data_IF_445660744138
#
_entry.id   IF_445660744138
#
_cell.length_a   1.000
_cell.length_b   1.000
_cell.length_c   1.000
_cell.angle_alpha   90.00
_cell.angle_beta   90.00
_cell.angle_gamma   90.00
#
_symmetry.space_group_name_H-M   'P 1'
#
loop_
_entity.id
_entity.type
_entity.pdbx_description
1 polymer ?
#
# COMPACT_ATOMS: atom_id res chain seq x y z
N UNK A 1 9.31 19.61 -9.11
CA UNK A 1 10.74 18.66 -8.34
C UNK A 1 11.42 17.81 -9.57
N UNK A 2 10.01 16.68 -10.17
CA UNK A 2 10.93 16.22 -11.37
C UNK A 2 11.60 16.46 -12.47
N UNK A 3 10.78 18.26 -12.73
CA UNK A 3 11.25 19.12 -14.05
C UNK A 3 12.60 19.50 -14.03
N UNK A 4 13.35 19.04 -12.88
CA UNK A 4 14.94 19.90 -12.49
C UNK A 4 15.59 19.07 -13.58
N UNK A 5 17.30 19.59 -13.87
CA UNK A 5 18.31 18.99 -14.46
C UNK A 5 18.39 17.54 -13.44
N UNK A 6 18.61 16.34 -14.46
CA UNK A 6 19.32 15.33 -13.88
C UNK A 6 19.89 15.17 -12.71
N UNK A 7 20.63 16.07 -12.45
CA UNK A 7 21.66 16.01 -11.13
C UNK A 7 20.89 16.54 -9.92
N UNK A 8 20.00 17.43 -10.11
CA UNK A 8 19.39 17.57 -9.23
C UNK A 8 17.43 17.11 -8.97
N UNK A 9 17.41 16.22 -9.78
CA UNK A 9 16.19 15.64 -9.86
C UNK A 9 16.33 14.86 -8.52
N UNK A 10 15.22 14.88 -7.78
CA UNK A 10 15.39 13.50 -6.70
C UNK A 10 14.79 12.27 -7.25
N UNK A 11 15.46 11.35 -6.84
CA UNK A 11 15.22 9.70 -7.39
C UNK A 11 13.72 9.43 -6.68
N UNK A 12 13.33 8.42 -7.09
CA UNK A 12 11.77 7.68 -6.77
C UNK A 12 10.68 8.31 -7.25
N UNK A 13 9.64 8.19 -6.94
CA UNK A 13 8.27 8.08 -6.90
C UNK A 13 7.10 8.33 -5.32
N UNK A 14 6.49 9.03 -4.89
CA UNK A 14 5.80 8.98 -4.17
C UNK A 14 4.41 7.75 -4.17
N UNK A 15 4.73 6.78 -4.01
CA UNK A 15 3.61 5.68 -4.77
C UNK A 15 3.36 5.00 -3.50
N UNK A 16 3.74 4.82 -2.53
CA UNK A 16 3.01 3.67 -1.43
C UNK A 16 2.25 4.23 -1.33
N UNK A 17 1.75 5.27 -1.27
CA UNK A 17 -0.50 5.24 -0.41
C UNK A 17 -1.27 5.10 -2.04
N UNK A 18 -0.96 4.42 -3.36
CA UNK A 18 -1.36 4.16 -4.48
C UNK A 18 -0.97 2.98 -4.93
N UNK A 19 -0.11 2.45 -4.44
CA UNK A 19 0.39 1.34 -4.83
C UNK A 19 -0.46 -0.02 -4.72
N UNK A 20 -1.22 -0.07 -4.02
CA UNK A 20 -2.24 -1.64 -3.96
C UNK A 20 -3.59 -1.05 -4.93
N UNK A 21 -4.08 0.32 -4.84
CA UNK A 21 -5.17 0.49 -5.63
C UNK A 21 -4.51 0.10 -7.18
N UNK A 22 -3.74 1.28 -7.44
CA UNK A 22 -3.02 1.12 -8.90
C UNK A 22 -2.42 -0.85 -9.29
N UNK A 23 -2.18 -1.68 -8.09
CA UNK A 23 -2.34 -2.99 -8.56
C UNK A 23 -3.83 -3.64 -8.59
N UNK A 24 -4.63 -3.43 -8.03
CA UNK A 24 -6.26 -4.17 -8.32
C UNK A 24 -6.92 -3.25 -9.52
N UNK A 25 -6.03 -1.84 -9.61
CA UNK A 25 -7.21 -1.42 -11.37
C UNK A 25 -6.47 -2.16 -12.09
N UNK A 26 -5.16 -2.66 -12.32
CA UNK A 26 -4.37 -3.43 -12.99
C UNK A 26 -4.85 -4.71 -13.29
N UNK A 27 -5.40 -5.49 -12.32
CA UNK A 27 -5.85 -6.65 -12.02
C UNK A 27 -7.34 -6.95 -12.24
N UNK A 28 -8.35 -5.53 -11.91
CA UNK A 28 -9.40 -5.45 -12.65
C UNK A 28 -9.33 -5.44 -14.31
N UNK A 29 -8.20 -4.74 -14.63
CA UNK A 29 -8.34 -4.32 -16.24
C UNK A 29 -7.58 -5.46 -17.44
N UNK A 30 -7.37 -6.57 -16.50
CA UNK A 30 -6.42 -7.90 -17.07
C UNK A 30 -7.03 -9.17 -16.69
N UNK A 31 -8.43 -8.98 -15.77
CA UNK A 31 -8.86 -10.39 -15.48
C UNK A 31 -7.97 -11.06 -14.21
N UNK A 32 -7.35 -10.35 -13.46
CA UNK A 32 -6.53 -10.92 -12.44
C UNK A 32 -7.02 -11.17 -11.28
N UNK A 33 -6.81 -12.61 -10.92
CA UNK A 33 -7.78 -12.56 -9.38
C UNK A 33 -7.10 -11.88 -8.69
N UNK A 34 -7.74 -11.22 -7.35
CA UNK A 34 -7.15 -10.58 -5.85
C UNK A 34 -6.85 -11.29 -5.20
N UNK A 35 -6.70 -12.88 -4.98
CA UNK A 35 -5.73 -13.55 -5.09
C UNK A 35 -4.19 -13.27 -5.23
N UNK A 36 -4.23 -13.35 -6.73
CA UNK A 36 -2.72 -13.46 -7.22
C UNK A 36 -2.06 -11.85 -6.77
N UNK A 37 -2.87 -10.73 -6.65
CA UNK A 37 -2.53 -9.63 -6.62
C UNK A 37 -1.91 -9.36 -4.48
N UNK A 38 -3.21 -10.60 -3.88
CA UNK A 38 -1.99 -10.85 -2.36
C UNK A 38 -0.88 -11.75 -2.15
N UNK A 39 -0.79 -12.67 -3.46
CA UNK A 39 0.22 -13.37 -3.13
C UNK A 39 1.73 -12.51 -3.92
N UNK A 40 1.26 -11.91 -4.55
CA UNK A 40 2.41 -11.05 -5.64
C UNK A 40 3.19 -9.52 -4.73
N UNK A 41 2.00 -9.29 -3.68
CA UNK A 41 2.47 -8.29 -2.54
C UNK A 41 2.16 -8.45 -1.28
N UNK A 42 2.57 -9.27 -0.86
CA UNK A 42 2.13 -9.95 0.75
C UNK A 42 3.17 -11.41 0.62
N UNK A 43 2.30 -12.48 0.34
CA UNK A 43 2.99 -14.02 0.46
C UNK A 43 4.92 -13.96 -0.46
N UNK A 44 4.58 -13.80 -1.58
CA UNK A 44 6.13 -13.63 -2.60
C UNK A 44 6.84 -13.16 -1.36
N UNK A 45 6.82 -11.27 -1.29
CA UNK A 45 7.41 -10.40 -0.35
C UNK A 45 7.95 -11.31 0.97
N UNK A 46 7.31 -11.89 1.87
CA UNK A 46 7.62 -12.61 3.06
C UNK A 46 8.28 -13.57 2.81
N UNK A 47 8.29 -14.73 1.86
CA UNK A 47 8.78 -15.62 1.29
C UNK A 47 10.44 -15.29 1.14
N UNK A 48 10.45 -14.06 0.46
CA UNK A 48 11.60 -13.92 -0.31
C UNK A 48 12.53 -13.50 0.52
N UNK A 49 12.29 -12.48 1.49
CA UNK A 49 13.29 -11.96 2.37
C UNK A 49 12.93 -12.78 3.79
N UNK A 50 12.52 -14.00 3.20
CA UNK A 50 12.55 -14.66 5.15
C UNK A 50 11.74 -13.60 5.87
N UNK A 51 10.73 -13.11 6.19
CA UNK A 51 10.10 -12.28 6.91
C UNK A 51 8.85 -13.17 7.86
N UNK A 52 9.56 -13.30 9.44
CA UNK A 52 8.47 -14.06 10.31
C UNK A 52 7.65 -13.27 10.29
N UNK A 53 6.62 -14.57 10.79
CA UNK A 53 5.21 -14.22 11.19
C UNK A 53 4.47 -12.72 10.41
N UNK A 54 4.76 -13.04 9.34
CA UNK A 54 3.85 -11.53 8.64
C UNK A 54 3.62 -12.06 6.81
N UNK A 55 2.90 -11.15 6.57
CA UNK A 55 2.74 -11.71 4.96
C UNK A 55 1.45 -12.44 4.34
N UNK A 56 0.87 -13.42 5.40
CA UNK A 56 -0.38 -14.11 5.77
C UNK A 56 -0.84 -13.82 6.72
N UNK A 57 -2.20 -13.94 6.25
CA UNK A 57 -3.69 -14.02 7.88
C UNK A 57 -3.53 -15.54 8.64
N UNK A 58 -2.45 -15.41 9.51
CA UNK A 58 -2.63 -16.87 10.22
C UNK A 58 -2.77 -16.47 11.62
N UNK A 59 -3.10 -17.81 12.10
CA UNK A 59 -3.01 -17.33 13.49
C UNK A 59 -1.78 -17.02 13.56
N UNK A 60 -0.79 -16.60 15.50
CA UNK A 60 -0.05 -16.67 15.79
C UNK A 60 0.93 -15.41 14.61
N UNK A 61 0.19 -14.85 13.70
CA UNK A 61 1.10 -13.67 12.99
C UNK A 61 0.50 -12.30 13.49
N UNK A 62 1.61 -11.42 13.14
CA UNK A 62 1.35 -9.92 13.13
C UNK A 62 0.24 -9.51 12.46
N UNK A 63 -1.12 -8.49 13.07
CA UNK A 63 -2.42 -8.54 12.29
C UNK A 63 -1.90 -7.12 11.55
N UNK A 64 -1.02 -7.39 10.42
CA UNK A 64 -1.13 -6.36 9.12
C UNK A 64 -1.80 -6.45 8.42
N UNK A 65 -3.39 -5.99 8.47
CA UNK A 65 -4.68 -6.25 7.36
C UNK A 65 -4.83 -4.93 6.82
N UNK A 66 -4.90 -4.91 5.63
CA UNK A 66 -5.52 -3.94 4.60
C UNK A 66 -7.45 -4.31 4.75
N UNK A 67 -7.98 -3.62 4.76
CA UNK A 67 -9.56 -3.73 4.20
C UNK A 67 -9.93 -2.47 3.06
N UNK A 68 -10.16 -3.22 1.89
CA UNK A 68 -10.49 -2.99 0.42
C UNK A 68 -12.14 -3.16 0.47
N UNK A 69 -12.56 -1.85 -0.61
CA UNK A 69 -13.56 -1.85 -0.93
C UNK A 69 -13.68 -1.59 -2.25
N UNK A 70 -13.70 -2.98 -2.88
CA UNK A 70 -13.37 -2.84 -4.67
C UNK A 70 -14.57 -2.27 -5.86
N UNK A 71 -15.62 -1.41 -4.62
CA UNK A 71 -16.82 -0.98 -5.48
C UNK A 71 -16.82 0.15 -4.93
N UNK A 72 -16.18 0.56 -4.22
CA UNK A 72 -16.05 2.22 -4.18
C UNK A 72 -14.58 2.93 -4.83
N UNK A 73 -15.36 3.84 -5.44
CA UNK A 73 -14.34 4.77 -6.71
C UNK A 73 -13.81 5.55 -6.13
N UNK A 74 -12.31 6.37 -6.39
CA UNK A 74 -12.14 7.71 -5.58
C UNK A 74 -11.04 8.48 -6.66
N UNK A 75 -11.00 9.32 -6.61
CA UNK A 75 -10.39 10.24 -7.25
C UNK A 75 -8.99 10.30 -6.38
N UNK A 76 -7.59 9.83 -7.42
CA UNK A 76 -6.54 10.82 -6.53
C UNK A 76 -6.31 12.72 -6.68
N UNK A 77 -6.80 13.21 -5.97
CA UNK A 77 -6.05 14.49 -6.01
C UNK A 77 -5.14 15.25 -5.14
N UNK A 78 -5.10 16.53 -5.22
CA UNK A 78 -4.03 17.04 -4.23
C UNK A 78 -4.47 17.37 -2.84
N UNK A 79 -5.53 17.23 -2.35
CA UNK A 79 -6.11 17.66 -1.61
C UNK A 79 -5.76 15.77 -0.36
N UNK A 80 -6.10 14.82 -1.06
CA UNK A 80 -6.09 13.71 -0.57
C UNK A 80 -4.10 12.75 -0.51
N UNK A 81 -3.43 13.37 -1.46
CA UNK A 81 -2.27 13.16 -1.48
C UNK A 81 -1.60 13.03 -0.13
N UNK A 82 -1.13 11.97 0.70
CA UNK A 82 -0.34 11.61 2.22
C UNK A 82 1.29 12.19 2.09
N UNK A 83 1.67 12.27 1.11
CA UNK A 83 3.20 12.28 0.60
C UNK A 83 3.25 13.45 1.16
N UNK A 84 5.11 13.86 2.08
CA UNK A 84 4.97 15.15 2.41
C UNK A 84 5.59 15.58 0.77
N UNK A 85 6.26 15.27 -0.08
CA UNK A 85 6.18 15.82 -1.57
C UNK A 85 5.14 16.54 -2.19
N UNK A 86 3.51 16.17 -1.96
CA UNK A 86 2.39 16.89 -1.86
C UNK A 86 2.14 16.48 -3.59
N UNK A 87 2.22 15.59 -4.12
CA UNK A 87 1.92 15.48 -5.57
C UNK A 87 2.11 13.90 -5.68
N UNK A 88 1.54 13.65 -6.52
CA UNK A 88 1.46 12.04 -6.44
C UNK A 88 1.16 11.88 -8.27
N UNK A 89 2.39 10.93 -8.94
CA UNK A 89 1.91 10.33 -10.34
C UNK A 89 0.96 10.11 -11.02
N UNK A 90 0.03 9.40 -9.93
CA UNK A 90 -1.81 9.11 -10.07
C UNK A 90 -2.46 10.56 -9.79
N UNK A 91 -2.46 11.51 -10.01
CA UNK A 91 -3.11 12.81 -9.60
C UNK A 91 -4.03 13.15 -10.98
N UNK A 92 -5.58 12.95 -10.75
CA UNK A 92 -6.41 12.95 -11.71
C UNK A 92 -6.98 11.66 -12.13
N UNK A 93 -6.46 10.48 -11.47
CA UNK A 93 -6.66 9.39 -12.05
C UNK A 93 -7.85 8.76 -11.06
N UNK A 94 -8.72 8.30 -11.55
CA UNK A 94 -9.88 7.26 -10.67
C UNK A 94 -9.48 5.91 -10.38
N UNK A 95 -9.21 5.56 -9.33
CA UNK A 95 -9.26 4.01 -8.88
C UNK A 95 -10.32 3.36 -8.73
N UNK A 96 -11.11 2.11 -9.18
CA UNK A 96 -12.43 1.60 -9.09
C UNK A 96 -12.72 1.42 -7.72
N UNK A 97 -10.85 0.46 -6.97
CA UNK A 97 -11.01 0.03 -5.35
C UNK A 97 -10.60 1.03 -4.52
N UNK A 98 -11.01 1.14 -3.16
CA UNK A 98 -10.54 2.04 -2.35
C UNK A 98 -10.34 1.38 -0.79
N UNK A 99 -8.81 1.27 -0.49
CA UNK A 99 -8.64 1.38 0.56
C UNK A 99 -9.48 2.29 2.18
N UNK A 100 -10.41 0.66 2.91
CA UNK A 100 -10.99 1.72 3.43
C UNK A 100 -10.42 1.87 5.05
N UNK A 101 -9.68 0.34 5.47
CA UNK A 101 -8.80 0.48 6.72
C UNK A 101 -7.47 -0.32 6.49
N UNK A 102 -6.51 0.32 7.34
CA UNK A 102 -5.64 -0.38 7.25
C UNK A 102 -5.16 -0.74 9.21
N UNK A 103 -4.89 -1.95 9.41
CA UNK A 103 -3.78 -1.98 10.80
C UNK A 103 -3.09 -2.92 10.61
N UNK A 104 -2.09 -2.02 11.85
CA UNK A 104 -0.59 -2.45 11.83
C UNK A 104 -0.26 -3.01 13.70
N UNK A 105 0.19 -4.27 13.45
CA UNK A 105 0.36 -5.11 14.78
C UNK A 105 -0.90 -5.12 15.60
N UNK A 106 -1.76 -5.69 14.88
CA UNK A 106 -3.57 -4.86 15.10
C UNK A 106 -4.14 -3.83 15.92
N UNK A 107 -3.28 -2.59 15.32
CA UNK A 107 -3.67 -1.33 15.59
C UNK A 107 -4.64 -0.81 14.45
N UNK A 108 -5.25 0.20 14.46
CA UNK A 108 -6.13 0.82 13.59
C UNK A 108 -5.58 1.82 13.29
N UNK A 109 -4.80 1.76 12.17
CA UNK A 109 -3.85 2.86 11.75
C UNK A 109 -4.45 4.03 10.87
N UNK A 110 -5.44 3.77 10.05
CA UNK A 110 -6.02 4.52 8.97
C UNK A 110 -7.55 3.91 8.69
N UNK A 111 -7.84 4.86 8.48
CA UNK A 111 -9.44 4.35 8.02
C UNK A 111 -10.01 5.75 7.27
N UNK A 112 -10.82 5.56 6.23
CA UNK A 112 -11.63 6.31 5.33
C UNK A 112 -10.32 7.85 5.09
N UNK A 113 -10.12 7.49 4.75
CA UNK A 113 -8.89 8.75 4.40
C UNK A 113 -7.91 9.42 5.47
N UNK A 114 -8.40 8.81 6.39
CA UNK A 114 -7.61 9.42 7.43
C UNK A 114 -6.30 8.92 8.41
N UNK A 115 -5.18 9.45 8.75
CA UNK A 115 -4.27 8.58 9.46
C UNK A 115 -4.55 8.83 11.13
N UNK A 116 -4.55 7.57 11.65
CA UNK A 116 -4.95 7.73 13.00
C UNK A 116 -3.67 7.30 14.16
N UNK A 117 -3.75 7.79 15.22
CA UNK A 117 -3.04 7.03 16.48
C UNK A 117 -1.18 7.82 16.13
N UNK A 118 -0.79 6.88 16.78
CA UNK A 118 0.73 6.95 17.02
C UNK A 118 1.04 6.18 16.06
N UNK A 119 2.31 6.22 15.31
CA UNK A 119 3.37 5.08 14.74
C UNK A 119 3.42 4.03 15.58
N UNK A 120 2.63 2.65 14.83
CA UNK A 120 2.69 1.26 15.39
C UNK A 120 3.38 0.59 15.10
N UNK A 121 4.73 0.91 14.25
CA UNK A 121 5.86 -0.30 13.50
C UNK A 121 6.45 -0.87 14.56
N UNK A 122 6.76 -2.10 14.08
CA UNK A 122 8.20 -3.23 14.86
C UNK A 122 8.87 -3.02 13.80
N UNK A 123 9.90 -3.62 14.17
CA UNK A 123 11.17 -3.79 13.35
C UNK A 123 10.62 -5.13 13.55
N UNK A 124 11.21 -5.55 11.61
CA UNK A 124 10.95 -7.03 11.38
C UNK A 124 12.03 -7.90 11.85
N UNK A 125 11.61 -8.90 11.93
CA UNK A 125 12.43 -10.47 11.92
C UNK A 125 12.57 -11.08 11.02
N UNK A 126 13.61 -11.49 10.30
CA UNK A 126 14.02 -12.30 9.76
C UNK A 126 14.49 -13.72 9.42
N UNK A 127 14.22 -14.97 9.30
CA UNK A 127 15.29 -15.64 9.12
C UNK A 127 16.61 -15.74 8.36
N UNK A 128 17.36 -16.03 8.86
CA UNK A 128 18.62 -16.38 8.45
C UNK A 128 18.75 -17.39 7.77
N UNK A 129 19.22 -17.80 6.60
CA UNK A 129 19.30 -19.14 6.14
C UNK A 129 20.82 -19.73 6.68
#
# INVERSE_FOLDING_TARGET
>A
EKMRPYADAPSGGPLVQNSLPAMLELARRNDIDYARIVQLMCHNQADLFGIEDRGYLREGYHADVVIVDPSRPWNVTRENVLSKCGWSPFEGRTFAARVTHTFVNGHLVYRNGKVRGEAQGQRLLFVRP
#
